data_IF_555159085793
#
_entry.id   IF_555159085793
#
_cell.length_a   1.000
_cell.length_b   1.000
_cell.length_c   1.000
_cell.angle_alpha   90.00
_cell.angle_beta   90.00
_cell.angle_gamma   90.00
#
_symmetry.space_group_name_H-M   'P 1'
#
loop_
_entity.id
_entity.type
_entity.pdbx_description
1 polymer ?
#
# COMPACT_ATOMS: atom_id res chain seq x y z
N UNK A 1 37.95 35.66 35.79
CA UNK A 1 37.92 34.74 34.46
C UNK A 1 36.37 33.99 35.01
N UNK A 2 35.94 34.11 34.13
CA UNK A 2 34.80 33.41 33.79
C UNK A 2 34.04 32.17 33.76
N UNK A 3 34.34 31.26 34.31
CA UNK A 3 34.18 29.72 33.36
C UNK A 3 32.77 29.46 32.89
N UNK A 4 32.74 29.64 31.46
CA UNK A 4 31.39 29.27 30.90
C UNK A 4 31.46 27.84 31.30
N UNK A 5 30.20 27.38 32.10
CA UNK A 5 30.33 25.56 32.29
C UNK A 5 29.17 25.51 31.14
N UNK A 6 29.40 24.91 30.04
CA UNK A 6 28.95 24.18 29.05
C UNK A 6 28.70 23.05 29.43
N UNK A 7 27.45 22.50 29.06
CA UNK A 7 26.40 21.27 29.61
C UNK A 7 27.19 20.16 28.80
N UNK A 8 27.89 18.93 29.36
CA UNK A 8 28.33 18.11 28.54
C UNK A 8 26.81 17.21 27.63
N UNK A 9 27.21 17.69 26.36
CA UNK A 9 26.22 16.96 25.86
C UNK A 9 27.23 15.60 24.54
N UNK A 10 26.19 14.36 24.97
CA UNK A 10 26.51 13.36 24.49
C UNK A 10 26.07 12.85 22.96
N UNK A 11 26.32 12.36 22.49
CA UNK A 11 26.15 11.85 21.23
C UNK A 11 26.48 10.53 20.39
N UNK A 12 25.52 9.64 20.33
CA UNK A 12 25.37 8.57 20.00
C UNK A 12 25.08 8.53 19.00
N UNK A 13 26.08 7.89 17.54
CA UNK A 13 25.68 7.45 16.61
C UNK A 13 25.81 5.63 16.11
N UNK A 14 25.28 5.18 15.26
CA UNK A 14 24.90 3.93 15.37
C UNK A 14 23.99 3.56 13.62
N UNK A 15 25.28 2.85 12.83
CA UNK A 15 24.92 2.79 11.13
C UNK A 15 25.51 1.75 10.30
N UNK A 16 24.57 1.01 9.56
CA UNK A 16 24.95 -0.08 8.98
C UNK A 16 24.62 0.45 7.51
N UNK A 17 25.90 -0.08 6.92
CA UNK A 17 26.38 0.35 5.62
C UNK A 17 26.20 -1.04 4.54
N UNK A 18 25.65 -0.85 2.78
CA UNK A 18 25.60 -1.47 2.38
C UNK A 18 25.56 -3.21 2.80
N UNK A 19 24.08 -3.57 2.41
CA UNK A 19 23.36 -4.37 3.12
C UNK A 19 21.93 -4.56 2.16
N UNK A 20 21.74 -5.84 2.24
CA UNK A 20 20.21 -6.03 1.56
C UNK A 20 19.58 -6.47 2.75
N UNK A 21 18.10 -6.10 2.76
CA UNK A 21 17.25 -6.71 3.50
C UNK A 21 16.21 -7.57 2.68
N UNK A 22 16.45 -8.95 2.56
CA UNK A 22 15.54 -9.87 2.10
C UNK A 22 14.21 -9.94 2.66
N UNK A 23 12.94 -9.70 2.45
CA UNK A 23 11.63 -9.92 3.59
C UNK A 23 11.25 -11.30 2.94
N UNK A 24 10.93 -11.54 4.28
CA UNK A 24 10.45 -13.01 4.12
C UNK A 24 11.10 -14.54 3.14
N UNK A 25 11.46 -14.98 4.17
CA UNK A 25 12.73 -15.92 3.89
C UNK A 25 11.75 -17.27 3.91
N UNK A 26 11.47 -18.71 3.42
CA UNK A 26 11.89 -19.05 2.24
C UNK A 26 11.20 -17.89 1.27
N UNK A 27 10.37 -17.60 1.15
CA UNK A 27 9.72 -16.81 -0.43
C UNK A 27 9.77 -15.46 0.08
N UNK A 28 10.75 -15.09 -0.97
CA UNK A 28 11.30 -13.60 -0.74
C UNK A 28 10.39 -13.00 -1.58
N UNK A 29 9.43 -12.04 -1.03
CA UNK A 29 9.19 -10.86 -2.28
C UNK A 29 9.93 -9.73 -2.47
N UNK A 30 10.36 -9.13 -1.37
CA UNK A 30 11.27 -7.57 -1.49
C UNK A 30 12.08 -8.13 -1.09
N UNK A 31 13.46 -7.03 -2.41
CA UNK A 31 14.59 -7.12 -1.83
C UNK A 31 14.90 -5.60 -1.34
N UNK A 32 15.33 -4.73 -0.37
CA UNK A 32 15.37 -3.89 -0.70
C UNK A 32 17.46 -3.45 0.11
N UNK A 33 17.56 -2.58 -1.04
CA UNK A 33 19.36 -2.64 -1.18
C UNK A 33 19.49 -1.30 -0.57
N UNK A 34 19.94 -1.43 0.78
CA UNK A 34 20.69 -0.39 1.82
C UNK A 34 21.48 0.15 1.24
N UNK A 35 22.41 1.37 0.83
CA UNK A 35 23.06 2.19 0.85
C UNK A 35 23.71 2.41 2.14
N UNK A 36 23.20 2.81 3.12
CA UNK A 36 22.88 3.70 4.95
C UNK A 36 21.53 3.51 5.28
N UNK A 37 21.78 2.93 6.49
CA UNK A 37 20.75 3.20 7.78
C UNK A 37 21.66 3.34 8.96
N UNK A 38 21.65 5.18 9.35
CA UNK A 38 21.90 5.47 10.76
C UNK A 38 21.11 6.03 11.60
N UNK A 39 21.22 5.61 12.89
CA UNK A 39 20.60 6.45 14.07
C UNK A 39 21.71 6.96 14.86
N UNK A 40 20.58 8.53 14.68
CA UNK A 40 21.37 9.26 15.87
C UNK A 40 20.84 9.92 16.71
N UNK A 41 21.32 10.36 18.08
CA UNK A 41 20.34 10.66 19.50
C UNK A 41 21.79 11.26 20.08
N UNK A 42 21.47 12.18 20.58
CA UNK A 42 22.16 13.19 21.36
C UNK A 42 21.41 13.70 22.63
N UNK A 43 21.76 13.93 23.62
CA UNK A 43 20.98 14.71 24.91
C UNK A 43 19.96 15.73 24.90
N UNK A 44 19.96 16.30 23.74
CA UNK A 44 19.13 17.57 24.03
C UNK A 44 17.88 17.60 22.43
N UNK A 45 18.32 16.14 21.64
CA UNK A 45 17.03 16.25 20.98
C UNK A 45 17.04 15.03 20.78
N UNK A 46 15.39 14.42 19.93
CA UNK A 46 15.18 13.16 19.49
C UNK A 46 15.48 12.45 18.68
N UNK A 47 15.69 10.86 19.25
CA UNK A 47 16.32 10.32 17.87
C UNK A 47 16.07 10.24 16.35
N UNK A 48 17.23 10.49 15.45
CA UNK A 48 16.74 11.03 14.07
C UNK A 48 17.59 9.50 13.34
N UNK A 49 16.99 9.33 12.36
CA UNK A 49 16.90 8.21 11.35
C UNK A 49 17.30 8.75 9.68
N UNK A 50 18.58 8.53 9.77
CA UNK A 50 18.75 8.93 8.03
C UNK A 50 18.97 7.39 7.25
N UNK A 51 18.63 7.47 6.45
CA UNK A 51 18.22 5.83 5.20
C UNK A 51 18.38 6.47 3.89
N UNK A 52 19.35 5.68 3.28
CA UNK A 52 19.41 5.87 2.21
C UNK A 52 19.46 4.58 0.87
N UNK A 53 18.54 4.14 0.85
CA UNK A 53 18.11 3.07 -0.37
C UNK A 53 18.49 3.32 -1.73
N UNK A 54 19.31 1.98 -2.34
CA UNK A 54 20.01 2.14 -3.69
C UNK A 54 18.97 1.90 -4.63
N UNK A 55 18.53 0.50 -4.14
CA UNK A 55 17.54 0.00 -5.17
C UNK A 55 16.31 -0.61 -4.21
N UNK A 56 14.92 -0.81 -4.71
CA UNK A 56 14.03 -1.83 -4.64
C UNK A 56 13.77 -3.18 -5.35
N UNK A 57 13.32 -4.14 -5.27
CA UNK A 57 13.41 -4.98 -6.36
C UNK A 57 12.08 -5.82 -5.60
N UNK A 58 11.23 -5.88 -6.71
CA UNK A 58 9.99 -6.83 -6.23
C UNK A 58 10.78 -8.21 -6.87
N UNK A 59 10.48 -9.41 -5.80
CA UNK A 59 11.51 -10.47 -6.06
C UNK A 59 10.00 -11.59 -6.15
N UNK A 60 10.13 -12.80 -6.30
CA UNK A 60 9.24 -13.96 -6.05
C UNK A 60 7.79 -13.78 -7.03
N UNK A 61 6.64 -14.40 -6.04
CA UNK A 61 5.13 -13.87 -6.54
C UNK A 61 5.04 -12.56 -6.73
N UNK A 62 5.67 -11.45 -6.35
CA UNK A 62 5.45 -10.16 -6.97
C UNK A 62 6.53 -9.64 -7.95
N UNK A 63 7.22 -10.68 -8.43
CA UNK A 63 7.94 -10.12 -9.83
C UNK A 63 7.57 -9.64 -11.12
N UNK A 64 5.83 -9.51 -10.86
CA UNK A 64 5.38 -9.40 -11.95
C UNK A 64 5.16 -7.64 -12.07
N UNK A 65 5.57 -7.30 -10.83
CA UNK A 65 5.37 -5.33 -10.67
C UNK A 65 6.31 -4.96 -10.82
N UNK A 66 8.19 -5.81 -11.62
CA UNK A 66 8.93 -5.28 -12.32
C UNK A 66 8.39 -5.40 -13.56
N UNK A 67 7.90 -5.91 -14.07
CA UNK A 67 7.44 -6.05 -15.56
C UNK A 67 6.55 -5.27 -15.63
N UNK A 68 5.98 -4.98 -14.71
CA UNK A 68 4.38 -3.71 -14.60
C UNK A 68 5.12 -2.62 -14.85
N UNK A 69 6.41 -2.34 -14.20
CA UNK A 69 7.34 -1.11 -14.34
C UNK A 69 7.45 -0.78 -15.44
N UNK A 70 8.12 -2.19 -16.08
CA UNK A 70 8.51 -1.75 -17.67
C UNK A 70 7.14 -1.17 -18.59
N UNK A 71 6.13 -2.02 -18.23
CA UNK A 71 5.39 -1.63 -19.30
C UNK A 71 4.07 -0.28 -19.21
N UNK A 72 4.47 0.06 -18.11
CA UNK A 72 3.31 1.14 -17.71
C UNK A 72 4.30 2.46 -18.05
N UNK A 73 3.92 3.75 -18.71
CA UNK A 73 4.69 4.69 -18.57
C UNK A 73 4.88 5.32 -17.09
N UNK A 74 5.66 5.98 -16.42
CA UNK A 74 5.75 6.26 -14.99
C UNK A 74 4.77 7.05 -14.93
N UNK A 75 4.80 8.11 -15.83
CA UNK A 75 3.21 8.68 -15.54
C UNK A 75 2.20 8.17 -15.34
N UNK A 76 1.96 7.47 -15.23
CA UNK A 76 0.71 6.75 -15.17
C UNK A 76 0.79 6.09 -13.11
N UNK A 77 1.78 6.50 -12.60
CA UNK A 77 1.58 6.26 -10.95
C UNK A 77 0.84 8.01 -10.73
N UNK A 78 -0.36 7.65 -10.26
CA UNK A 78 -1.24 8.58 -9.30
C UNK A 78 -0.37 9.41 -8.66
N UNK A 79 0.55 8.55 -7.83
CA UNK A 79 1.70 9.43 -6.36
C UNK A 79 2.62 8.74 -6.52
N UNK A 80 3.77 9.06 -6.45
CA UNK A 80 5.22 8.57 -6.54
C UNK A 80 5.38 7.64 -5.56
N UNK A 81 6.00 6.98 -5.87
CA UNK A 81 6.52 6.07 -4.81
C UNK A 81 6.96 6.64 -3.38
N UNK A 82 6.24 6.23 -1.98
CA UNK A 82 6.43 7.15 -0.69
C UNK A 82 6.91 6.49 0.22
N UNK A 83 8.30 7.17 0.86
CA UNK A 83 9.60 6.76 1.96
C UNK A 83 9.04 7.35 3.07
N UNK A 84 8.62 6.91 4.47
CA UNK A 84 8.63 7.83 4.79
C UNK A 84 8.99 6.96 6.31
N UNK A 85 10.46 7.40 6.79
CA UNK A 85 11.27 7.36 7.97
C UNK A 85 10.92 8.12 9.45
N UNK A 86 10.60 7.15 10.42
CA UNK A 86 10.38 7.63 11.73
C UNK A 86 11.14 6.63 12.82
N UNK A 87 11.41 7.47 13.75
CA UNK A 87 11.96 6.96 15.10
C UNK A 87 11.74 5.18 15.15
N UNK A 88 10.30 5.08 14.62
CA UNK A 88 9.54 3.94 15.16
C UNK A 88 10.08 2.94 13.95
N UNK A 89 10.45 3.32 12.56
CA UNK A 89 10.44 2.37 11.46
C UNK A 89 10.04 2.82 9.76
N UNK A 90 10.13 2.59 9.33
CA UNK A 90 9.85 2.47 7.83
C UNK A 90 8.77 2.27 7.20
N UNK A 91 8.18 3.02 6.52
CA UNK A 91 7.03 2.76 6.10
C UNK A 91 7.20 3.48 4.26
N UNK A 92 6.91 2.36 3.73
CA UNK A 92 6.89 3.07 2.12
C UNK A 92 6.18 1.74 1.28
N UNK A 93 5.67 2.53 -0.06
CA UNK A 93 4.54 1.50 -0.97
C UNK A 93 5.14 2.80 -1.98
N UNK A 94 3.83 2.44 -3.07
CA UNK A 94 3.38 3.02 -4.07
C UNK A 94 1.98 2.60 -4.34
N UNK A 95 1.30 3.75 -5.14
CA UNK A 95 -0.17 3.49 -5.82
C UNK A 95 -0.29 3.29 -7.00
N UNK A 96 -0.37 2.53 -7.79
CA UNK A 96 -0.37 2.55 -9.32
C UNK A 96 -1.46 3.04 -10.53
N UNK A 97 -2.25 3.64 -10.80
CA UNK A 97 -3.24 3.64 -11.82
C UNK A 97 -2.98 2.91 -12.65
N UNK A 98 -4.13 2.47 -12.90
CA UNK A 98 -4.14 1.55 -14.74
C UNK A 98 -4.88 2.07 -15.11
N UNK A 99 -5.04 1.92 -16.77
CA UNK A 99 -5.72 2.39 -17.43
C UNK A 99 -6.68 2.04 -17.81
N UNK A 100 -7.90 2.88 -17.69
CA UNK A 100 -9.64 2.90 -17.76
C UNK A 100 -9.82 1.35 -18.84
N UNK A 101 -10.52 0.15 -19.15
CA UNK A 101 -10.75 -0.54 -20.06
C UNK A 101 -12.31 -0.21 -20.58
N UNK A 102 -12.87 -0.06 -21.90
CA UNK A 102 -13.67 -0.14 -22.66
C UNK A 102 -13.98 -0.45 -23.64
N UNK A 103 -14.90 -1.57 -23.99
CA UNK A 103 -15.08 -2.40 -25.23
C UNK A 103 -16.84 -2.83 -25.47
N UNK A 104 -17.24 -1.94 -26.09
CA UNK A 104 -18.08 -1.92 -26.78
C UNK A 104 -19.04 -1.85 -24.67
N UNK A 105 -19.99 -2.21 -24.90
CA UNK A 105 -21.09 -2.21 -23.76
C UNK A 105 -20.23 -2.66 -22.34
N UNK A 106 -19.05 -2.77 -22.37
CA UNK A 106 -18.20 -3.39 -21.01
C UNK A 106 -17.23 -2.27 -20.73
N UNK A 107 -17.08 -1.46 -19.33
CA UNK A 107 -16.20 -0.49 -19.12
C UNK A 107 -15.54 -1.01 -17.44
N UNK A 108 -14.19 -0.58 -17.77
CA UNK A 108 -13.90 -1.03 -16.24
C UNK A 108 -12.97 0.08 -16.34
N UNK A 109 -13.63 0.28 -14.95
CA UNK A 109 -12.23 2.13 -14.30
C UNK A 109 -12.00 2.49 -12.66
N UNK A 110 -11.35 3.19 -12.55
CA UNK A 110 -10.66 3.33 -11.58
C UNK A 110 -10.19 2.47 -10.72
N UNK A 111 -9.47 1.70 -11.58
CA UNK A 111 -8.13 0.53 -11.08
C UNK A 111 -7.08 1.07 -10.94
N UNK A 112 -6.53 0.23 -9.21
CA UNK A 112 -5.28 1.11 -8.68
C UNK A 112 -4.80 -0.50 -8.54
N UNK A 113 -3.35 -0.60 -8.44
CA UNK A 113 -2.75 -1.51 -7.67
C UNK A 113 -1.59 -0.96 -6.78
N UNK A 114 -1.84 -0.90 -5.83
CA UNK A 114 -1.34 -0.36 -4.30
C UNK A 114 0.21 -1.63 -3.78
N UNK A 115 0.96 -1.80 -3.66
CA UNK A 115 1.72 -2.21 -2.46
C UNK A 115 2.57 -1.49 -2.05
N UNK A 116 2.92 -1.97 -0.26
CA UNK A 116 3.62 -0.92 0.83
C UNK A 116 4.40 -2.22 1.51
N UNK A 117 5.24 -1.77 2.45
CA UNK A 117 6.11 -2.20 3.47
C UNK A 117 6.34 -1.52 4.65
N UNK A 118 6.07 -2.04 5.83
CA UNK A 118 6.75 -1.41 7.12
C UNK A 118 7.48 -2.27 7.98
N UNK A 119 8.44 -1.89 8.00
CA UNK A 119 10.14 -2.28 8.30
C UNK A 119 9.88 -1.88 10.16
N UNK A 120 8.96 -1.85 11.46
CA UNK A 120 9.33 -1.43 12.36
C UNK A 120 10.63 -1.55 12.85
N UNK A 121 11.46 -0.58 13.75
CA UNK A 121 12.62 -0.91 14.49
C UNK A 121 13.03 -1.54 15.77
N UNK A 122 11.47 -1.87 16.69
CA UNK A 122 11.00 -2.28 17.77
C UNK A 122 9.96 -2.76 17.51
N UNK A 123 9.59 -3.88 18.33
CA UNK A 123 8.51 -4.55 19.07
C UNK A 123 7.26 -4.91 18.11
N UNK A 124 7.26 -5.14 16.50
CA UNK A 124 5.85 -5.38 15.87
C UNK A 124 7.25 -6.16 14.17
N UNK A 125 6.47 -7.36 14.58
CA UNK A 125 7.29 -7.86 12.64
C UNK A 125 6.53 -6.95 11.69
N UNK A 126 7.93 -7.02 10.68
CA UNK A 126 7.92 -6.63 9.21
C UNK A 126 6.51 -6.75 8.60
N UNK A 127 5.35 -5.98 8.09
CA UNK A 127 4.47 -6.58 6.86
C UNK A 127 4.48 -6.52 5.77
N UNK A 128 4.13 -6.67 5.05
CA UNK A 128 3.69 -6.03 3.64
C UNK A 128 2.45 -6.49 3.33
N UNK A 129 2.13 -5.13 2.59
CA UNK A 129 0.69 -4.74 2.12
C UNK A 129 0.43 -4.76 0.66
N UNK A 130 -0.44 -5.59 0.00
CA UNK A 130 -0.52 -5.68 -1.35
C UNK A 130 -2.18 -5.40 -1.59
N UNK A 131 -3.10 -4.37 -2.62
CA UNK A 131 -4.03 -4.15 -2.72
C UNK A 131 -4.42 -4.04 -4.46
N UNK A 132 -5.55 -4.59 -4.41
CA UNK A 132 -6.01 -4.14 -5.79
C UNK A 132 -7.45 -3.30 -5.87
N UNK A 133 -7.45 -1.76 -6.03
CA UNK A 133 -8.30 -0.99 -5.59
C UNK A 133 -8.31 -0.42 -4.15
N UNK A 134 -9.47 -0.11 -3.34
CA UNK A 134 -9.15 -0.05 -1.86
C UNK A 134 -11.08 0.62 -1.56
N UNK A 135 -10.92 -0.03 -0.34
CA UNK A 135 -12.44 0.58 0.32
C UNK A 135 -13.38 2.07 -0.06
N UNK A 136 -12.51 2.81 0.00
CA UNK A 136 -12.06 4.39 -0.24
C UNK A 136 -12.52 4.88 -1.99
N UNK A 137 -11.75 3.77 -2.56
CA UNK A 137 -11.42 3.92 -4.18
C UNK A 137 -11.79 2.56 -4.73
N UNK A 138 -12.75 2.41 -4.48
CA UNK A 138 -12.75 0.84 -5.34
C UNK A 138 -13.42 0.87 -6.77
N UNK A 139 -12.95 -0.51 -7.58
CA UNK A 139 -12.94 -0.42 -9.49
C UNK A 139 -14.23 0.06 -9.72
N UNK A 140 -14.92 0.26 -10.67
CA UNK A 140 -15.88 0.18 -11.41
C UNK A 140 -16.18 -0.65 -12.53
N UNK A 141 -17.35 -1.14 -12.60
CA UNK A 141 -17.32 -2.07 -13.60
C UNK A 141 -18.71 -1.85 -14.01
N UNK A 142 -18.56 -1.58 -15.47
CA UNK A 142 -20.13 -1.24 -16.15
C UNK A 142 -20.26 -2.33 -17.44
N UNK A 143 -21.57 -3.02 -16.73
CA UNK A 143 -21.76 -3.67 -18.29
C UNK A 143 -23.09 -3.57 -19.05
N UNK A 144 -23.58 -2.48 -19.50
CA UNK A 144 -24.73 -1.82 -20.18
C UNK A 144 -25.14 -1.75 -18.94
N UNK A 145 -26.45 -1.80 -18.66
CA UNK A 145 -27.34 -1.48 -17.60
C UNK A 145 -27.07 -1.97 -15.94
N UNK A 146 -26.08 -2.95 -16.04
CA UNK A 146 -25.23 -3.50 -14.76
C UNK A 146 -24.29 -2.85 -14.37
N UNK A 147 -23.92 -2.58 -12.95
CA UNK A 147 -23.06 -1.97 -12.70
C UNK A 147 -22.60 -2.65 -11.22
N UNK A 148 -21.18 -2.37 -11.16
CA UNK A 148 -20.68 -2.91 -9.97
C UNK A 148 -19.38 -2.46 -9.53
N UNK A 149 -18.50 -3.00 -8.10
CA UNK A 149 -17.08 -2.47 -8.08
C UNK A 149 -16.97 -3.32 -7.01
N UNK A 150 -15.55 -3.34 -6.46
CA UNK A 150 -14.95 -4.03 -5.51
C UNK A 150 -13.53 -3.58 -5.47
N UNK A 151 -13.16 -4.18 -4.54
CA UNK A 151 -11.38 -4.02 -4.28
C UNK A 151 -10.88 -5.19 -3.11
N UNK A 152 -9.80 -5.44 -3.27
CA UNK A 152 -9.46 -6.44 -2.43
C UNK A 152 -7.76 -5.96 -1.82
N UNK A 153 -7.95 -6.04 -0.57
CA UNK A 153 -6.51 -5.89 -0.04
C UNK A 153 -5.99 -7.15 0.94
N UNK A 154 -4.50 -7.45 0.79
CA UNK A 154 -3.71 -8.21 1.45
C UNK A 154 -2.74 -7.47 2.98
N UNK A 155 -2.48 -8.10 3.77
CA UNK A 155 -1.24 -7.60 4.44
C UNK A 155 -0.95 -8.94 5.10
N UNK A 156 0.59 -8.85 4.85
CA UNK A 156 1.19 -10.34 5.49
C UNK A 156 2.69 -10.02 6.25
N UNK A 157 2.64 -10.49 7.35
CA UNK A 157 3.83 -10.68 8.16
C UNK A 157 4.84 -11.99 7.66
N UNK A 158 6.53 -11.97 8.23
CA UNK A 158 6.09 -13.45 8.67
C UNK A 158 5.66 -14.38 9.29
N UNK A 159 4.92 -14.50 10.52
CA UNK A 159 3.86 -15.16 10.74
C UNK A 159 2.85 -15.88 9.55
N UNK A 160 2.26 -15.02 8.48
CA UNK A 160 1.39 -15.20 7.58
C UNK A 160 0.65 -14.36 7.26
N UNK A 161 -0.75 -14.35 6.81
CA UNK A 161 -2.07 -13.45 6.30
C UNK A 161 -2.24 -12.89 7.79
N UNK A 162 -2.38 -11.49 7.85
CA UNK A 162 -2.05 -10.79 9.17
C UNK A 162 -4.25 -10.10 8.95
N UNK A 163 -4.19 -9.74 7.53
CA UNK A 163 -5.49 -9.00 7.18
C UNK A 163 -5.72 -9.37 5.80
N UNK A 164 -6.77 -10.03 5.70
CA UNK A 164 -7.04 -10.17 3.93
C UNK A 164 -8.53 -9.40 4.29
N UNK A 165 -8.53 -8.94 3.03
CA UNK A 165 -10.06 -8.04 3.39
C UNK A 165 -10.43 -7.61 1.85
N UNK A 166 -12.13 -8.21 1.37
CA UNK A 166 -12.54 -8.10 0.14
C UNK A 166 -14.01 -7.41 -0.41
N UNK A 167 -14.30 -6.86 -1.13
CA UNK A 167 -15.66 -6.59 -1.22
C UNK A 167 -16.08 -6.46 -2.84
N UNK A 168 -16.86 -6.69 -2.88
CA UNK A 168 -17.75 -6.86 -4.23
C UNK A 168 -18.78 -6.57 -4.47
N UNK A 169 -19.70 -6.00 -5.01
CA UNK A 169 -21.12 -5.15 -5.39
C UNK A 169 -21.31 -5.37 -6.63
N UNK A 170 -22.37 -5.62 -6.79
CA UNK A 170 -23.27 -5.87 -8.25
C UNK A 170 -24.66 -5.39 -8.52
N UNK A 171 -25.00 -4.46 -9.42
CA UNK A 171 -26.20 -3.97 -9.63
C UNK A 171 -27.09 -3.55 -10.88
N UNK A 172 -27.86 -3.37 -10.68
CA UNK A 172 -28.56 -2.30 -11.57
C UNK A 172 -29.08 -1.00 -11.39
N UNK A 173 -28.31 -0.43 -12.18
CA UNK A 173 -28.94 1.22 -12.37
C UNK A 173 -30.21 1.43 -13.90
N UNK A 174 -30.96 2.14 -13.40
CA UNK A 174 -31.62 2.50 -14.16
C UNK A 174 -32.23 3.99 -14.03
N UNK A 175 -32.57 4.54 -15.04
CA UNK A 175 -32.19 6.24 -15.10
C UNK A 175 -33.22 6.73 -15.82
N UNK A 176 -34.18 7.43 -15.41
CA UNK A 176 -35.02 7.79 -16.41
C UNK A 176 -35.41 9.30 -16.46
N UNK A 177 -35.42 9.78 -17.55
CA UNK A 177 -35.55 11.43 -17.80
C UNK A 177 -37.25 11.79 -18.47
N UNK A 178 -37.72 12.42 -18.25
CA UNK A 178 -38.94 12.93 -18.74
C UNK A 178 -39.22 14.36 -19.26
N UNK A 179 -37.77 15.22 -19.20
CA UNK A 179 -37.83 16.25 -19.49
C UNK A 179 -37.98 17.57 -18.61
N UNK A 180 -39.48 17.19 -17.84
CA UNK A 180 -40.21 17.57 -17.21
C UNK A 180 -39.32 17.33 -15.39
N UNK A 181 -39.21 15.62 -15.24
CA UNK A 181 -38.74 15.50 -14.11
C UNK A 181 -37.66 13.98 -14.66
N UNK A 182 -36.69 13.73 -13.65
CA UNK A 182 -35.78 12.71 -14.10
C UNK A 182 -35.31 11.95 -12.13
N UNK A 183 -35.53 10.50 -12.59
CA UNK A 183 -35.40 9.89 -11.72
C UNK A 183 -34.71 8.82 -11.83
N UNK A 184 -33.92 8.17 -10.60
CA UNK A 184 -32.98 6.99 -11.06
C UNK A 184 -33.81 5.94 -9.64
N UNK A 185 -33.45 4.84 -10.10
CA UNK A 185 -33.48 2.95 -8.74
C UNK A 185 -32.14 2.59 -9.38
N UNK A 186 -31.18 2.72 -8.01
CA UNK A 186 -29.98 1.85 -7.78
C UNK A 186 -30.82 0.30 -7.09
N UNK A 187 -30.26 -0.77 -7.59
CA UNK A 187 -30.17 -1.70 -6.97
C UNK A 187 -29.79 -2.49 -6.54
N UNK A 188 -28.34 -2.37 -5.68
CA UNK A 188 -27.10 -3.37 -5.79
C UNK A 188 -27.38 -4.06 -4.89
N UNK A 189 -26.39 -5.45 -4.67
CA UNK A 189 -26.05 -6.09 -3.78
C UNK A 189 -24.73 -6.41 -3.88
N UNK A 190 -24.22 -6.46 -2.46
CA UNK A 190 -22.75 -6.86 -2.36
C UNK A 190 -22.29 -7.77 -0.81
N UNK A 191 -21.11 -8.59 -1.53
CA UNK A 191 -20.52 -9.42 -0.23
C UNK A 191 -19.27 -8.18 0.06
N UNK A 192 -19.37 -8.43 1.21
CA UNK A 192 -17.57 -8.22 2.15
C UNK A 192 -17.36 -9.36 3.30
N UNK A 193 -16.08 -9.63 2.70
CA UNK A 193 -15.24 -10.39 3.69
C UNK A 193 -14.27 -9.53 4.26
N UNK A 194 -13.85 -10.11 5.38
CA UNK A 194 -12.88 -9.73 6.05
C UNK A 194 -12.30 -11.00 7.00
N UNK A 195 -10.72 -11.00 7.40
CA UNK A 195 -10.28 -11.96 8.12
C UNK A 195 -9.16 -10.93 8.70
N UNK A 196 -8.86 -11.35 9.76
CA UNK A 196 -7.99 -10.68 10.92
C UNK A 196 -7.55 -11.29 11.78
N UNK A 197 -6.40 -12.29 11.72
CA UNK A 197 -5.69 -13.25 12.23
C UNK A 197 -6.28 -14.17 12.12
N UNK A 198 -6.90 -14.95 13.66
CA UNK A 198 -7.97 -15.93 13.25
C UNK A 198 -9.29 -15.52 13.22
N UNK A 199 -9.80 -14.46 13.01
CA UNK A 199 -11.04 -14.17 12.84
C UNK A 199 -11.72 -13.73 11.46
N UNK A 200 -12.47 -14.08 11.26
CA UNK A 200 -13.02 -14.54 9.77
C UNK A 200 -14.94 -13.60 9.79
N UNK A 201 -15.02 -12.44 9.23
CA UNK A 201 -16.40 -12.21 9.02
C UNK A 201 -16.55 -12.17 7.51
N UNK A 202 -18.06 -12.55 7.24
CA UNK A 202 -18.69 -12.41 5.96
C UNK A 202 -19.84 -11.44 6.17
N UNK A 203 -20.21 -10.06 5.34
CA UNK A 203 -21.30 -9.74 5.51
C UNK A 203 -22.08 -9.46 4.07
N UNK A 204 -22.98 -9.66 3.67
CA UNK A 204 -24.21 -9.43 2.72
C UNK A 204 -25.00 -8.00 2.73
N UNK A 205 -24.98 -6.80 1.76
CA UNK A 205 -25.95 -5.97 2.03
C UNK A 205 -26.40 -5.67 0.63
#
# INVERSE_FOLDING_TARGET
MKKSGGTPSVSVVCGLKHFDLVLINPAAFLELNFEKIEFSVNTSAKMNVDVLLSDIKFVGPLSFVETLKDLIPLDGFSDPPYLDISPSGIDAGFSLALPNIAVGIFSLSNLSLGAGFTVPFIGQPLSVRFNFCTREQPFNLTVSLFGGGGFFGVTLDPHGVQILEAAFEFGASISVDFGVASGGVHVMAGIYFRMEQDAASLAGY
#
